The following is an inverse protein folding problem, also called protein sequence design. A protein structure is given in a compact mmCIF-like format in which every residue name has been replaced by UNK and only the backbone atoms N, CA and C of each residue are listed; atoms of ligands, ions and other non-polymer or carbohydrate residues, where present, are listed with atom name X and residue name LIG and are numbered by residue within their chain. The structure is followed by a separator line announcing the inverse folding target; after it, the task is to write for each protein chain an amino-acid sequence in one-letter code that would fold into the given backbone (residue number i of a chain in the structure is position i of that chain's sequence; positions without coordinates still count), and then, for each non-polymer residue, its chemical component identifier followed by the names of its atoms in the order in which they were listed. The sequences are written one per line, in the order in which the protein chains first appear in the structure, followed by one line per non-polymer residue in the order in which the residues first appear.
data_IF_228883269147
#
_entry.id   IF_228883269147
#
_cell.length_a   1.000
_cell.length_b   1.000
_cell.length_c   1.000
_cell.angle_alpha   90.00
_cell.angle_beta   90.00
_cell.angle_gamma   90.00
#
_symmetry.space_group_name_H-M   'P 1'
#
loop_
_entity.id
_entity.type
_entity.pdbx_description
1 polymer ?
#
# COMPACT_ATOMS: atom_id res chain seq x y z
N UNK A 1 -13.19 5.81 -5.35
CA UNK A 1 -11.86 5.77 -4.96
C UNK A 1 -10.69 5.79 -6.16
N UNK A 2 -9.98 6.50 -6.52
CA UNK A 2 -8.97 6.69 -7.36
C UNK A 2 -8.06 6.85 -6.25
N UNK A 3 -7.26 5.50 -6.46
CA UNK A 3 -5.57 5.57 -5.91
C UNK A 3 -4.77 5.18 -7.32
N UNK A 4 -3.48 6.38 -6.75
CA UNK A 4 -2.07 7.00 -7.86
C UNK A 4 -0.73 6.19 -6.81
N UNK A 5 -0.51 5.08 -7.31
CA UNK A 5 0.88 4.98 -6.75
C UNK A 5 1.75 5.79 -6.94
N UNK A 6 2.50 6.26 -5.89
CA UNK A 6 3.75 7.32 -5.73
C UNK A 6 5.29 6.92 -5.86
N UNK A 7 5.52 5.27 -5.25
CA UNK A 7 6.56 5.05 -5.08
C UNK A 7 6.09 3.99 -4.59
N UNK A 8 7.19 2.42 -4.77
CA UNK A 8 7.45 1.41 -3.83
C UNK A 8 8.72 1.63 -3.73
N UNK A 9 9.14 1.32 -1.65
CA UNK A 9 10.16 1.32 -1.09
C UNK A 9 10.14 -0.85 -0.51
N UNK A 10 11.63 -1.10 -0.80
CA UNK A 10 11.67 -2.21 0.00
C UNK A 10 12.28 -2.19 1.11
N UNK A 11 12.03 -3.17 2.10
CA UNK A 11 12.31 -3.17 3.12
C UNK A 11 13.18 -4.24 3.45
N UNK A 12 14.68 -3.85 4.23
CA UNK A 12 15.52 -5.09 4.31
C UNK A 12 15.71 -4.95 5.50
N UNK A 13 15.64 -6.30 6.51
CA UNK A 13 15.51 -6.44 7.74
C UNK A 13 16.61 -5.90 7.93
N UNK A 14 18.14 -6.67 7.52
CA UNK A 14 19.30 -6.53 8.20
C UNK A 14 20.28 -6.33 7.14
N UNK A 15 19.92 -4.94 6.24
CA UNK A 15 20.41 -3.96 5.41
C UNK A 15 20.75 -4.66 3.77
N UNK A 16 21.08 -3.90 3.13
CA UNK A 16 21.12 -3.92 1.83
C UNK A 16 21.25 -4.94 0.88
N UNK A 17 22.36 -5.73 1.63
CA UNK A 17 22.68 -7.38 0.57
C UNK A 17 21.49 -8.53 1.25
N UNK A 18 20.43 -8.29 1.77
CA UNK A 18 19.72 -9.61 2.05
C UNK A 18 18.77 -9.16 1.26
N UNK A 19 17.80 -10.32 1.57
CA UNK A 19 16.34 -10.25 0.72
C UNK A 19 15.81 -9.32 1.63
N UNK A 20 15.10 -8.24 0.50
CA UNK A 20 13.62 -7.82 0.83
C UNK A 20 13.06 -8.34 1.84
N UNK A 21 11.86 -7.94 2.68
CA UNK A 21 10.90 -8.44 3.70
C UNK A 21 9.98 -8.10 3.81
N UNK A 22 9.82 -7.27 3.17
CA UNK A 22 8.62 -6.23 3.00
C UNK A 22 8.68 -5.08 1.99
N UNK A 23 7.36 -4.32 1.82
CA UNK A 23 7.41 -3.52 0.73
C UNK A 23 6.41 -2.51 0.91
N UNK A 24 7.16 -1.00 1.17
CA UNK A 24 6.32 -0.38 1.16
C UNK A 24 5.49 0.59 0.51
N UNK A 25 4.28 0.42 -0.11
CA UNK A 25 3.77 0.83 -1.38
C UNK A 25 3.29 2.02 -0.79
N UNK A 26 3.62 3.73 -1.15
CA UNK A 26 3.26 4.49 -1.59
C UNK A 26 2.28 4.98 -2.32
N UNK A 27 0.89 5.29 -1.57
CA UNK A 27 -0.09 6.14 -2.38
C UNK A 27 -0.36 7.09 -2.33
N UNK A 28 -1.61 8.33 -3.24
CA UNK A 28 -2.35 9.14 -3.22
C UNK A 28 -3.18 8.60 -3.56
N UNK A 29 -4.28 9.06 -2.74
CA UNK A 29 -5.85 9.12 -3.19
C UNK A 29 -6.89 9.89 -3.11
N UNK A 30 -7.24 9.75 -4.54
CA UNK A 30 -8.47 11.13 -4.73
C UNK A 30 -10.11 10.85 -5.15
N UNK A 31 -11.33 11.17 -4.94
CA UNK A 31 -12.31 10.31 -4.81
C UNK A 31 -13.04 11.52 -5.53
N UNK A 32 -14.22 11.18 -6.37
CA UNK A 32 -15.38 12.32 -6.69
C UNK A 32 -15.96 12.32 -5.62
N UNK A 33 -16.33 13.15 -4.77
CA UNK A 33 -17.37 13.25 -3.30
C UNK A 33 -16.54 13.28 -1.97
N UNK A 34 -15.38 12.98 -2.04
CA UNK A 34 -14.18 12.62 -1.50
C UNK A 34 -13.98 14.36 -0.79
N UNK A 35 -14.15 15.25 0.37
CA UNK A 35 -13.43 16.30 0.75
C UNK A 35 -11.71 16.34 0.79
N UNK A 36 -11.58 14.96 0.99
CA UNK A 36 -9.59 14.97 1.51
C UNK A 36 -9.34 14.19 0.53
N UNK A 37 -8.17 14.42 0.25
CA UNK A 37 -6.71 13.74 -0.32
C UNK A 37 -6.45 12.49 0.53
N UNK A 38 -5.89 12.12 0.68
CA UNK A 38 -5.29 10.57 1.67
C UNK A 38 -3.92 10.28 0.96
N UNK A 39 -2.76 10.51 1.70
CA UNK A 39 -1.57 10.44 1.04
C UNK A 39 -1.05 9.30 2.55
N UNK A 40 0.24 7.83 1.89
CA UNK A 40 0.51 7.30 2.84
C UNK A 40 1.36 6.28 2.27
N UNK A 41 1.71 4.97 3.10
CA UNK A 41 2.11 3.89 2.48
C UNK A 41 1.17 2.83 3.27
N UNK A 42 1.50 1.86 2.54
CA UNK A 42 0.90 0.69 3.56
C UNK A 42 2.07 -0.22 2.71
N UNK A 43 2.01 -1.39 4.06
CA UNK A 43 3.37 -2.14 4.04
C UNK A 43 2.80 -3.09 3.71
N UNK A 44 3.25 -4.49 2.75
CA UNK A 44 3.00 -5.54 2.12
C UNK A 44 4.16 -6.43 2.46
N UNK A 45 4.21 -7.40 3.10
CA UNK A 45 4.93 -8.69 3.44
C UNK A 45 4.98 -9.20 2.22
N UNK A 46 6.67 -9.90 2.25
CA UNK A 46 7.50 -10.47 1.10
C UNK A 46 6.64 -11.29 0.01
N UNK A 47 5.84 -12.29 0.75
CA UNK A 47 4.60 -13.01 -0.03
C UNK A 47 3.46 -12.30 -0.37
N UNK A 48 3.11 -11.32 0.34
CA UNK A 48 1.55 -10.86 -0.28
C UNK A 48 2.36 -10.33 -1.41
N UNK A 49 3.49 -9.41 -1.45
CA UNK A 49 3.90 -9.21 -2.97
C UNK A 49 4.35 -9.57 -3.87
N UNK A 50 5.01 -10.92 -3.86
CA UNK A 50 5.18 -11.98 -4.58
C UNK A 50 4.28 -12.43 -5.06
N UNK A 51 2.92 -12.52 -4.04
CA UNK A 51 1.52 -13.69 -4.55
C UNK A 51 0.85 -12.64 -5.63
N UNK A 52 1.70 -11.52 -4.95
CA UNK A 52 0.74 -10.16 -6.59
C UNK A 52 1.45 -9.95 -7.45
N UNK A 53 1.14 -11.31 -8.55
CA UNK A 53 2.29 -11.52 -9.79
C UNK A 53 1.62 -10.53 -11.17
N UNK A 54 0.07 -9.76 -10.58
CA UNK A 54 -0.29 -8.68 -11.47
C UNK A 54 -0.59 -7.55 -11.56
N UNK A 55 -0.26 -6.39 -11.90
CA UNK A 55 -1.25 -5.20 -11.36
C UNK A 55 -2.01 -5.10 -10.68
N UNK A 56 -3.24 -5.53 -11.60
CA UNK A 56 -4.47 -5.61 -10.54
C UNK A 56 -4.97 -6.31 -9.23
N UNK A 57 -3.83 -7.48 -9.28
CA UNK A 57 -3.82 -7.87 -8.13
C UNK A 57 -2.85 -7.21 -7.06
N UNK A 58 -2.04 -6.56 -7.48
CA UNK A 58 -1.60 -5.76 -6.67
C UNK A 58 -2.39 -4.10 -5.89
N UNK A 59 -2.64 -3.35 -7.33
CA UNK A 59 -3.78 -2.51 -6.96
C UNK A 59 -5.04 -2.69 -5.87
N UNK A 60 -5.58 -4.15 -5.86
CA UNK A 60 -6.68 -4.96 -5.02
C UNK A 60 -6.13 -4.98 -3.73
N UNK A 61 -5.02 -5.12 -3.70
CA UNK A 61 -4.24 -5.16 -2.37
C UNK A 61 -3.84 -3.67 -1.10
N UNK A 62 -3.62 -2.95 -2.16
CA UNK A 62 -3.31 -1.55 -1.99
C UNK A 62 -5.17 -1.16 -1.70
N UNK A 63 -6.18 -1.10 -2.43
CA UNK A 63 -7.46 -0.50 -1.80
C UNK A 63 -7.60 -1.29 -0.86
N UNK A 64 -7.73 -2.57 -0.36
CA UNK A 64 -8.15 -3.23 0.48
C UNK A 64 -7.18 -2.57 1.61
N UNK A 65 -6.37 -2.74 1.99
CA UNK A 65 -4.94 -1.65 2.95
C UNK A 65 -5.47 -0.41 3.34
N UNK A 66 -6.14 0.29 2.34
CA UNK A 66 -6.12 1.60 2.20
C UNK A 66 -8.02 1.67 2.92
N UNK A 67 -8.57 0.88 3.14
CA UNK A 67 -10.05 0.69 3.21
C UNK A 67 -9.76 -0.07 4.77
N UNK A 68 -8.93 -0.86 4.84
CA UNK A 68 -8.67 -1.36 6.61
C UNK A 68 -7.87 0.11 7.35
N UNK A 69 -7.09 0.83 6.98
CA UNK A 69 -6.63 1.83 7.49
C UNK A 69 -7.46 3.17 7.65
N UNK A 70 -8.62 3.42 6.65
CA UNK A 70 -9.65 4.34 6.68
C UNK A 70 -10.59 3.77 8.19
N UNK A 71 -10.96 2.96 7.72
CA UNK A 71 -11.99 2.13 9.10
C UNK A 71 -11.19 2.18 10.50
N UNK A 72 -9.66 1.97 10.69
CA UNK A 72 -9.35 1.99 11.68
C UNK A 72 -8.90 3.39 12.38
N UNK A 73 -8.85 4.47 11.08
CA UNK A 73 -8.86 6.31 11.78
C UNK A 73 -10.28 6.39 12.43
N UNK A 74 -11.32 6.40 11.63
CA UNK A 74 -12.89 6.52 12.14
C UNK A 74 -13.57 5.62 13.22
N UNK A 75 -12.34 4.84 13.85
CA UNK A 75 -12.56 4.15 15.24
C UNK A 75 -12.53 4.71 16.68
N UNK A 76 -11.69 5.81 15.79
CA UNK A 76 -11.04 6.29 17.24
C UNK A 76 -11.82 8.02 17.57
#
# INVERSE_FOLDING_TARGET
MKITLTGINFVFGNGYDQDFTAVNLNFTSSGTGMTFNLSGYVEVSKEQYLAATTPDAMKGLIKQEVLNKLQESEAE
#
